data_IF_332911974125
#
_entry.id   IF_332911974125
#
_cell.length_a   1.000
_cell.length_b   1.000
_cell.length_c   1.000
_cell.angle_alpha   90.00
_cell.angle_beta   90.00
_cell.angle_gamma   90.00
#
_symmetry.space_group_name_H-M   'P 1'
#
loop_
_entity.id
_entity.type
_entity.pdbx_description
1 polymer ?
#
# COMPACT_ATOMS: atom_id res chain seq x y z
N UNK A 1 -9.12 17.45 -4.64
CA UNK A 1 -8.88 16.56 -3.23
C UNK A 1 -7.16 16.33 -3.23
N UNK A 2 -6.94 15.99 -2.64
CA UNK A 2 -5.82 15.72 -2.51
C UNK A 2 -5.20 14.05 -2.07
N UNK A 3 -4.36 13.58 -2.26
CA UNK A 3 -4.23 12.19 -2.14
C UNK A 3 -4.63 11.73 -0.43
N UNK A 4 -4.20 12.63 -0.04
CA UNK A 4 -4.38 12.29 1.82
C UNK A 4 -5.83 12.01 1.95
N UNK A 5 -6.54 13.25 1.35
CA UNK A 5 -8.00 13.38 1.50
C UNK A 5 -8.86 12.06 0.79
N UNK A 6 -8.23 11.36 -0.16
CA UNK A 6 -9.01 10.76 -1.45
C UNK A 6 -8.64 9.38 -0.55
N UNK A 7 -7.83 9.42 -0.05
CA UNK A 7 -7.26 8.07 0.80
C UNK A 7 -7.44 7.42 2.49
N UNK A 8 -8.01 9.29 3.20
CA UNK A 8 -8.43 9.12 4.45
C UNK A 8 -7.21 9.20 5.62
N UNK A 9 -5.92 9.34 4.65
CA UNK A 9 -4.66 9.25 5.74
C UNK A 9 -4.82 10.69 6.16
N UNK A 10 -4.66 10.23 7.63
CA UNK A 10 -5.21 11.61 8.35
C UNK A 10 -3.62 11.97 9.53
N UNK A 11 -2.89 11.07 9.94
CA UNK A 11 -1.45 10.66 10.21
C UNK A 11 -0.47 11.08 9.23
N UNK A 12 0.03 12.78 9.69
CA UNK A 12 0.70 13.04 8.90
C UNK A 12 2.30 12.30 8.34
N UNK A 13 2.64 12.06 9.94
CA UNK A 13 4.71 11.18 9.64
C UNK A 13 3.94 9.83 9.18
N UNK A 14 2.79 9.08 9.18
CA UNK A 14 2.69 8.11 8.75
C UNK A 14 2.77 8.55 6.89
N UNK A 15 1.84 9.72 6.59
CA UNK A 15 2.12 9.88 5.37
C UNK A 15 3.21 10.22 4.77
N UNK A 16 4.16 10.81 5.81
CA UNK A 16 5.59 11.47 5.23
C UNK A 16 6.34 9.76 4.53
N UNK A 17 5.82 8.90 5.69
CA UNK A 17 6.66 7.71 4.93
C UNK A 17 6.42 6.62 3.88
N UNK A 18 5.05 7.01 3.27
CA UNK A 18 4.82 6.60 1.96
C UNK A 18 4.40 7.60 0.88
N UNK A 19 4.53 8.94 0.93
CA UNK A 19 4.26 9.76 0.27
C UNK A 19 4.55 9.55 -1.33
N UNK A 20 5.99 9.30 -1.18
CA UNK A 20 6.73 9.01 -2.80
C UNK A 20 6.02 8.12 -3.56
N UNK A 21 5.45 6.93 -2.46
CA UNK A 21 5.12 5.75 -2.83
C UNK A 21 3.81 5.67 -3.70
N UNK A 22 2.82 6.61 -2.84
CA UNK A 22 1.55 6.35 -3.25
C UNK A 22 1.46 8.03 -4.15
N UNK A 23 2.12 8.49 -4.52
CA UNK A 23 2.27 9.49 -5.14
C UNK A 23 2.43 9.01 -6.59
N UNK A 24 2.84 7.45 -6.80
CA UNK A 24 3.00 7.10 -8.41
C UNK A 24 2.16 6.53 -9.23
N UNK A 25 1.97 6.72 -10.27
CA UNK A 25 0.64 5.73 -10.66
C UNK A 25 0.52 4.47 -10.67
N UNK A 26 1.97 4.39 -10.36
CA UNK A 26 2.01 2.53 -10.58
C UNK A 26 1.70 1.90 -9.16
N UNK A 27 1.77 2.85 -8.30
CA UNK A 27 1.03 2.40 -6.71
C UNK A 27 -0.72 2.13 -6.95
N UNK A 28 -0.72 3.85 -7.63
CA UNK A 28 -2.20 4.21 -7.38
C UNK A 28 -3.13 3.25 -8.73
N UNK A 29 -2.82 2.39 -9.97
CA UNK A 29 -3.21 1.72 -10.29
C UNK A 29 -3.66 0.25 -9.42
N UNK A 30 -3.47 0.03 -7.96
CA UNK A 30 -3.68 -0.81 -7.24
C UNK A 30 -5.24 -0.31 -6.84
N UNK A 31 -5.54 1.07 -6.72
CA UNK A 31 -7.02 1.68 -6.55
C UNK A 31 -7.98 0.79 -7.33
N UNK A 32 -7.90 0.17 -8.88
CA UNK A 32 -9.07 -0.17 -9.97
C UNK A 32 -8.97 -1.59 -9.63
N UNK A 33 -8.61 -2.47 -8.53
CA UNK A 33 -8.72 -3.63 -8.31
C UNK A 33 -9.57 -4.21 -6.75
N UNK A 34 -10.47 -4.64 -6.98
CA UNK A 34 -11.59 -4.87 -6.11
C UNK A 34 -11.26 -6.53 -4.98
N UNK A 35 -10.54 -5.89 -3.60
CA UNK A 35 -10.62 -7.34 -2.61
C UNK A 35 -10.97 -7.85 -2.57
N UNK A 36 -12.22 -7.11 -1.58
CA UNK A 36 -13.43 -7.83 -0.68
C UNK A 36 -14.49 -6.24 -0.71
N UNK A 37 -15.67 -6.90 -1.25
CA UNK A 37 -16.90 -6.26 -1.32
C UNK A 37 -15.80 -4.46 -2.25
N UNK A 38 -16.43 -3.20 -1.57
CA UNK A 38 -15.97 -1.92 -1.85
C UNK A 38 -14.35 -2.02 -1.82
N UNK A 39 -13.98 -2.71 -1.18
CA UNK A 39 -12.43 -2.30 -0.71
C UNK A 39 -11.51 -2.75 -1.87
N UNK A 40 -10.29 -1.37 -2.19
CA UNK A 40 -9.71 -1.83 -3.29
C UNK A 40 -8.50 -2.54 -2.71
N UNK A 41 -7.72 -2.91 -4.03
CA UNK A 41 -6.09 -3.45 -3.29
C UNK A 41 -5.53 -2.38 -2.71
N UNK A 42 -5.83 -0.92 -2.82
CA UNK A 42 -5.12 -0.08 -2.48
C UNK A 42 -5.16 0.07 -0.93
N UNK A 43 -6.90 0.12 -1.03
CA UNK A 43 -7.07 0.38 0.57
C UNK A 43 -6.73 -0.25 1.40
N UNK A 44 -6.35 -1.45 1.02
CA UNK A 44 -6.33 -2.51 2.29
C UNK A 44 -4.94 -2.57 2.19
N UNK A 45 -4.25 -1.98 1.31
CA UNK A 45 -2.43 -1.89 1.55
C UNK A 45 -2.33 -0.90 2.72
N UNK A 46 -3.21 0.58 2.20
CA UNK A 46 -2.83 1.45 3.20
C UNK A 46 -3.40 1.14 4.48
N UNK A 47 -4.40 -0.04 4.86
CA UNK A 47 -5.10 -0.37 5.89
C UNK A 47 -3.55 -1.16 6.74
N UNK A 48 -3.09 -1.76 5.91
CA UNK A 48 -2.05 -3.14 6.51
C UNK A 48 -0.87 -2.18 7.17
N UNK A 49 -0.71 -1.29 6.20
CA UNK A 49 0.84 -0.45 6.00
C UNK A 49 0.69 0.25 7.55
N UNK A 50 -0.69 0.76 7.86
CA UNK A 50 -0.67 1.95 8.65
C UNK A 50 -0.71 1.00 10.14
N UNK A 51 -1.40 -0.13 9.74
CA UNK A 51 -1.62 -0.86 11.42
C UNK A 51 -0.34 -1.42 11.50
N UNK A 52 0.64 -1.58 10.46
CA UNK A 52 2.02 -2.14 10.82
C UNK A 52 2.94 -0.76 11.75
N UNK A 53 2.73 0.52 10.58
CA UNK A 53 3.51 1.66 11.27
C UNK A 53 3.21 2.01 12.61
N UNK A 54 2.02 1.44 12.71
CA UNK A 54 1.39 1.86 14.36
C UNK A 54 2.37 1.22 14.84
N UNK A 55 2.51 -0.46 14.70
CA UNK A 55 3.14 -1.31 15.83
C UNK A 55 4.88 -1.35 15.86
N UNK A 56 5.27 -0.94 14.45
CA UNK A 56 6.52 -0.83 14.86
C UNK A 56 6.98 0.47 15.31
N UNK A 57 6.21 1.45 15.63
CA UNK A 57 6.35 2.41 16.62
C UNK A 57 6.22 2.41 17.76
N UNK A 58 5.52 1.42 18.13
CA UNK A 58 5.16 1.25 19.84
C UNK A 58 6.19 0.50 19.47
N UNK A 59 6.81 -0.49 18.86
CA UNK A 59 7.91 -1.31 19.55
C UNK A 59 9.24 -1.21 18.90
N UNK A 60 9.12 0.50 18.90
CA UNK A 60 10.51 1.10 18.67
C UNK A 60 11.34 0.25 17.57
N UNK A 61 10.48 -0.02 16.56
CA UNK A 61 10.95 -0.55 15.32
C UNK A 61 11.37 0.23 14.09
N UNK A 62 11.98 0.44 12.73
CA UNK A 62 12.34 1.12 11.63
C UNK A 62 10.97 1.01 11.28
N UNK A 63 10.08 1.99 11.56
CA UNK A 63 8.56 2.29 11.30
C UNK A 63 8.54 2.65 9.74
N UNK A 64 9.47 3.30 9.68
CA UNK A 64 9.53 3.68 8.05
C UNK A 64 9.49 2.50 7.33
N UNK A 65 10.91 1.87 7.24
CA UNK A 65 10.70 0.33 6.36
C UNK A 65 9.43 0.06 6.19
N UNK A 66 8.87 -0.49 7.42
CA UNK A 66 7.88 -1.32 7.99
C UNK A 66 6.40 -0.65 7.11
N UNK A 67 5.93 1.00 7.13
CA UNK A 67 4.74 1.43 6.81
C UNK A 67 5.39 1.04 5.03
N UNK A 68 6.66 1.01 4.43
CA UNK A 68 7.06 1.53 2.92
C UNK A 68 6.95 0.02 2.40
N UNK A 69 7.07 -1.15 3.19
CA UNK A 69 6.68 -2.75 3.45
C UNK A 69 5.68 -3.13 2.90
N UNK A 70 4.79 -2.58 3.99
CA UNK A 70 3.32 -2.98 4.24
C UNK A 70 2.16 -2.06 3.54
N UNK A 71 2.83 -1.00 2.79
CA UNK A 71 1.62 -0.34 1.24
C UNK A 71 2.16 -1.38 0.45
N UNK A 72 3.22 -1.79 0.04
CA UNK A 72 3.82 -2.74 -1.18
C UNK A 72 3.87 -4.24 -1.17
N UNK A 73 3.33 -4.68 -0.22
CA UNK A 73 2.90 -6.26 0.30
C UNK A 73 2.50 -7.44 -0.65
N UNK A 74 1.10 -6.23 -1.33
CA UNK A 74 0.27 -7.03 -2.07
C UNK A 74 0.68 -6.78 -3.75
N UNK A 75 1.67 -5.94 -3.77
CA UNK A 75 2.20 -5.31 -5.14
C UNK A 75 2.61 -6.02 -6.50
N UNK A 76 3.05 -7.62 -5.74
CA UNK A 76 3.48 -8.21 -6.37
C UNK A 76 2.55 -9.53 -7.02
N UNK A 77 1.21 -9.51 -5.99
CA UNK A 77 0.30 -10.29 -6.69
C UNK A 77 -0.81 -9.28 -7.54
N UNK A 78 -0.70 -8.07 -7.03
CA UNK A 78 -1.78 -7.52 -8.29
C UNK A 78 -0.79 -6.95 -9.68
N UNK A 79 0.04 -7.30 -9.56
CA UNK A 79 0.95 -7.44 -10.76
C UNK A 79 1.18 -8.30 -11.30
N UNK A 80 1.06 -9.95 -10.55
CA UNK A 80 0.82 -10.97 -10.96
C UNK A 80 -0.60 -11.46 -11.53
N UNK A 81 -1.46 -10.89 -11.04
CA UNK A 81 -3.18 -10.97 -11.58
C UNK A 81 -2.75 -10.50 -12.61
N UNK A 82 -2.26 -9.42 -13.17
CA UNK A 82 -2.26 -8.64 -14.64
C UNK A 82 -1.63 -9.52 -15.86
N UNK A 83 -0.79 -10.69 -15.15
CA UNK A 83 0.18 -11.08 -15.79
C UNK A 83 -0.64 -12.38 -17.08
N UNK A 84 -0.32 -12.43 -18.20
CA UNK A 84 -0.92 -13.83 -18.60
C UNK A 84 -0.74 -14.91 -18.48
N UNK A 85 -1.62 -16.06 -18.36
CA UNK A 85 -1.43 -17.33 -17.81
C UNK A 85 0.07 -17.90 -18.22
N UNK A 86 0.56 -18.73 -17.54
CA UNK A 86 1.72 -19.36 -17.48
C UNK A 86 3.04 -18.54 -17.22
N UNK A 87 2.93 -16.86 -17.08
CA UNK A 87 4.08 -16.07 -16.83
C UNK A 87 4.19 -15.30 -15.50
N UNK A 88 5.05 -15.65 -14.88
CA UNK A 88 5.17 -15.44 -13.55
C UNK A 88 6.10 -14.25 -13.65
N UNK A 89 6.37 -13.30 -12.55
CA UNK A 89 7.55 -12.64 -12.54
C UNK A 89 8.72 -12.28 -11.60
N UNK A 90 8.24 -13.78 -11.24
CA UNK A 90 9.51 -14.47 -10.55
C UNK A 90 9.49 -15.84 -10.25
N UNK A 91 10.51 -16.50 -10.48
CA UNK A 91 10.28 -17.97 -10.40
C UNK A 91 11.59 -18.41 -10.43
#
# INVERSE_FOLDING_TARGET
MTIREKYNITDPEYYNCIKDLIETEVVQEMDKYIQHGSTTTLDHCIAVSYLAYRLARKLDLDYISVARAGLLHDFYLYDWHDLPKGKKLFK
#
